data_IF_956636550718
#
_entry.id   IF_956636550718
#
_cell.length_a   1.000
_cell.length_b   1.000
_cell.length_c   1.000
_cell.angle_alpha   90.00
_cell.angle_beta   90.00
_cell.angle_gamma   90.00
#
_symmetry.space_group_name_H-M   'P 1'
#
loop_
_entity.id
_entity.type
_entity.pdbx_description
1 polymer ?
#
# COMPACT_ATOMS: atom_id res chain seq x y z
N UNK A 1 55.34 -42.19 8.21
CA UNK A 1 55.56 -40.58 8.09
C UNK A 1 54.36 -39.94 7.78
N UNK A 2 53.94 -38.78 8.57
CA UNK A 2 52.75 -38.31 8.60
C UNK A 2 53.33 -37.06 7.65
N UNK A 3 52.11 -36.68 6.88
CA UNK A 3 51.55 -35.63 6.14
C UNK A 3 50.52 -34.94 6.87
N UNK A 4 50.34 -33.67 7.61
CA UNK A 4 49.70 -33.05 8.06
C UNK A 4 49.37 -31.96 7.52
N UNK A 5 47.92 -32.57 7.02
CA UNK A 5 47.31 -31.04 6.26
C UNK A 5 46.23 -30.22 7.13
N UNK A 6 46.81 -28.74 6.61
CA UNK A 6 46.40 -27.76 7.28
C UNK A 6 45.30 -27.50 7.28
N UNK A 7 44.03 -27.28 7.99
CA UNK A 7 42.71 -26.73 7.98
C UNK A 7 42.89 -24.89 7.62
N UNK A 8 42.02 -24.41 6.69
CA UNK A 8 41.93 -23.26 6.40
C UNK A 8 40.50 -22.38 7.79
N UNK A 9 41.29 -21.39 8.17
CA UNK A 9 40.07 -20.50 8.86
C UNK A 9 39.53 -20.17 8.28
N UNK A 10 38.09 -19.38 8.86
CA UNK A 10 37.48 -19.38 8.06
C UNK A 10 36.66 -17.16 8.55
N UNK A 11 36.16 -16.88 7.74
CA UNK A 11 35.76 -15.51 7.64
C UNK A 11 35.31 -14.99 9.09
N UNK A 12 35.33 -13.83 9.75
CA UNK A 12 35.43 -12.88 10.72
C UNK A 12 34.56 -11.82 9.71
N UNK A 13 33.00 -11.41 9.05
CA UNK A 13 32.99 -10.31 9.14
C UNK A 13 32.02 -9.66 9.81
N UNK A 14 32.43 -8.51 10.20
CA UNK A 14 32.18 -7.07 11.23
C UNK A 14 31.20 -6.35 10.61
N UNK A 15 29.80 -6.46 10.69
CA UNK A 15 28.63 -5.40 10.60
C UNK A 15 28.95 -3.75 10.87
N UNK A 16 28.60 -2.94 9.02
CA UNK A 16 27.91 -2.32 9.52
C UNK A 16 27.63 -0.99 10.98
N UNK A 17 28.68 0.01 10.62
CA UNK A 17 28.03 1.17 11.78
C UNK A 17 27.79 2.62 10.89
N UNK A 18 26.52 2.46 11.27
CA UNK A 18 25.59 3.79 10.80
C UNK A 18 26.33 5.56 11.21
N UNK A 19 26.96 6.32 10.95
CA UNK A 19 27.06 7.38 10.83
C UNK A 19 26.09 8.26 11.65
N UNK A 20 26.36 8.58 12.61
CA UNK A 20 25.71 9.57 13.78
C UNK A 20 25.71 11.24 13.41
N UNK A 21 24.89 11.85 13.02
CA UNK A 21 25.20 13.05 12.49
C UNK A 21 24.68 14.27 13.65
N UNK A 22 25.16 14.45 14.69
CA UNK A 22 25.65 15.74 15.62
C UNK A 22 26.25 16.74 15.42
N UNK A 23 24.85 17.83 14.93
CA UNK A 23 25.24 19.25 14.39
C UNK A 23 25.68 20.01 15.65
N UNK A 24 26.99 20.31 16.02
CA UNK A 24 27.22 21.13 17.46
C UNK A 24 27.48 22.57 16.61
N UNK A 25 26.12 23.88 16.83
CA UNK A 25 26.49 24.69 16.93
C UNK A 25 27.43 25.83 17.58
N UNK A 26 28.40 26.10 17.47
CA UNK A 26 28.99 27.46 18.60
C UNK A 26 28.03 28.65 18.24
N UNK A 27 27.35 28.83 19.59
CA UNK A 27 26.75 30.03 20.11
C UNK A 27 28.89 31.23 20.10
N UNK A 28 28.65 32.32 19.68
CA UNK A 28 30.18 33.03 19.88
C UNK A 28 28.99 34.30 21.16
N UNK A 29 30.13 34.30 22.02
CA UNK A 29 29.44 35.61 22.45
C UNK A 29 30.05 36.52 22.06
N UNK A 30 29.66 37.90 22.30
CA UNK A 30 30.30 39.06 22.11
C UNK A 30 30.38 39.46 23.48
N UNK A 31 30.79 40.23 24.26
CA UNK A 31 30.37 41.48 25.37
C UNK A 31 30.36 42.15 25.54
N UNK A 32 29.38 43.22 26.13
CA UNK A 32 30.08 44.33 26.44
C UNK A 32 29.42 45.79 25.93
N UNK A 33 29.05 46.73 26.20
CA UNK A 33 29.74 47.70 26.05
C UNK A 33 28.25 49.00 27.91
N UNK A 34 28.67 48.87 28.64
CA UNK A 34 28.15 49.43 29.56
C UNK A 34 28.31 51.28 29.26
N UNK A 35 27.19 51.65 29.81
CA UNK A 35 26.78 53.05 30.20
C UNK A 35 27.48 53.75 31.33
N UNK A 36 27.55 55.44 30.87
CA UNK A 36 27.24 56.23 31.67
C UNK A 36 28.24 57.44 31.51
N UNK A 37 28.23 58.77 31.83
CA UNK A 37 26.93 59.36 32.37
C UNK A 37 26.62 61.04 32.01
N UNK A 38 25.51 61.40 32.67
CA UNK A 38 25.02 62.65 32.46
C UNK A 38 25.26 63.85 32.20
N UNK A 39 23.85 64.56 31.75
CA UNK A 39 23.83 66.17 31.58
C UNK A 39 22.39 66.69 31.58
N UNK A 40 21.53 67.46 32.58
CA UNK A 40 20.80 67.97 33.12
C UNK A 40 19.53 68.30 31.86
N UNK A 41 18.52 68.48 33.22
CA UNK A 41 17.12 68.46 31.94
C UNK A 41 17.21 70.09 31.64
N UNK A 42 17.17 70.69 30.04
CA UNK A 42 16.96 71.90 29.72
C UNK A 42 15.56 72.25 30.22
N UNK A 43 14.60 73.06 31.01
CA UNK A 43 13.30 73.33 30.54
C UNK A 43 12.48 73.86 29.32
N UNK A 44 11.72 73.13 28.80
CA UNK A 44 11.30 73.44 27.97
C UNK A 44 9.80 74.78 28.05
N UNK A 45 10.12 75.65 27.27
CA UNK A 45 9.27 77.25 27.20
C UNK A 45 8.34 76.42 26.55
N UNK A 46 6.68 77.06 26.74
CA UNK A 46 6.05 76.67 25.91
C UNK A 46 5.95 77.08 24.42
N UNK A 47 5.64 76.17 23.80
CA UNK A 47 5.49 76.56 22.15
C UNK A 47 4.46 77.71 21.79
N UNK A 48 5.42 78.90 21.45
CA UNK A 48 4.33 80.22 21.06
C UNK A 48 3.81 80.00 20.13
N UNK A 49 2.20 79.67 19.75
CA UNK A 49 1.19 79.77 18.65
C UNK A 49 1.46 80.31 17.79
N UNK A 50 1.96 80.72 16.96
CA UNK A 50 2.59 81.22 15.54
C UNK A 50 1.15 81.05 14.51
N UNK A 51 0.57 81.14 14.02
CA UNK A 51 -0.76 81.26 13.46
C UNK A 51 0.56 81.39 11.68
N UNK A 52 0.31 79.87 11.08
CA UNK A 52 0.64 79.95 9.20
C UNK A 52 -0.10 81.28 8.75
N UNK A 53 0.75 81.91 8.15
CA UNK A 53 0.42 83.00 7.41
C UNK A 53 -0.65 82.39 6.03
N UNK A 54 -1.73 82.34 5.88
CA UNK A 54 -2.91 81.88 4.59
C UNK A 54 -2.27 82.25 3.47
N UNK A 55 -1.62 81.81 2.88
CA UNK A 55 -0.96 82.53 1.51
C UNK A 55 0.13 81.50 0.84
N UNK A 56 0.43 80.30 0.97
CA UNK A 56 1.35 79.40 0.22
C UNK A 56 0.97 78.89 -0.57
N UNK A 57 0.32 78.51 -1.58
CA UNK A 57 -0.15 77.98 -2.79
C UNK A 57 0.69 76.81 -2.67
N UNK A 58 0.31 75.13 -1.95
CA UNK A 58 1.20 74.25 -1.74
C UNK A 58 1.49 74.02 -3.20
N UNK A 59 3.28 73.65 -3.53
CA UNK A 59 3.74 72.83 -4.66
C UNK A 59 3.10 71.94 -5.00
N UNK A 60 2.87 71.50 -6.35
CA UNK A 60 2.43 70.29 -7.02
C UNK A 60 3.64 69.22 -7.19
N UNK A 61 3.13 68.44 -6.46
CA UNK A 61 4.14 67.31 -6.46
C UNK A 61 3.61 66.13 -7.38
N UNK A 62 4.59 66.19 -8.30
CA UNK A 62 4.21 65.47 -9.57
C UNK A 62 4.57 63.92 -9.79
N UNK A 63 4.40 63.46 -8.02
CA UNK A 63 4.50 61.65 -8.28
C UNK A 63 3.67 61.26 -6.56
N UNK A 64 2.43 60.78 -7.18
CA UNK A 64 1.70 60.00 -5.96
C UNK A 64 2.24 59.27 -6.02
N UNK A 65 3.27 58.63 -5.16
CA UNK A 65 3.17 57.15 -4.71
C UNK A 65 2.36 56.25 -4.52
N UNK A 66 1.35 55.43 -5.36
CA UNK A 66 0.31 54.93 -5.18
C UNK A 66 0.52 53.71 -4.25
N UNK A 67 2.04 53.20 -4.55
CA UNK A 67 2.51 51.86 -3.53
C UNK A 67 2.55 52.54 -2.00
N UNK A 68 2.74 53.56 -1.08
CA UNK A 68 2.55 54.27 0.06
C UNK A 68 1.34 54.73 0.28
N UNK A 69 0.42 54.87 -0.88
CA UNK A 69 -1.18 55.24 -0.51
C UNK A 69 -1.79 53.84 -0.73
N UNK A 70 -1.31 52.47 -0.97
CA UNK A 70 -2.37 51.46 -1.08
C UNK A 70 -1.59 50.68 0.57
N UNK A 71 -0.43 50.82 0.66
CA UNK A 71 0.16 50.27 1.80
C UNK A 71 -0.26 51.13 3.68
N UNK A 72 -1.05 52.22 3.17
CA UNK A 72 -1.30 53.24 3.95
C UNK A 72 -2.90 53.06 4.26
N UNK A 73 -3.68 52.51 2.84
CA UNK A 73 -5.28 52.45 2.90
C UNK A 73 -5.52 51.07 3.23
N UNK A 74 -4.28 49.74 2.82
CA UNK A 74 -4.63 48.67 3.52
C UNK A 74 -4.20 48.51 4.95
N UNK A 75 -3.69 49.51 5.62
CA UNK A 75 -3.98 49.71 7.08
C UNK A 75 -4.73 50.18 8.06
N UNK A 76 -5.72 50.26 6.98
CA UNK A 76 -6.97 51.06 7.41
C UNK A 76 -8.14 49.82 7.54
N UNK A 77 -8.06 49.24 6.90
CA UNK A 77 -9.04 47.97 6.52
C UNK A 77 -8.50 46.82 7.44
N UNK A 78 -8.46 47.59 8.54
CA UNK A 78 -8.36 46.38 9.59
C UNK A 78 -9.88 46.13 10.20
N UNK A 79 -10.62 44.82 9.94
CA UNK A 79 -12.15 45.05 9.94
C UNK A 79 -12.39 45.05 11.46
N UNK A 80 -13.26 45.84 11.95
CA UNK A 80 -13.27 46.17 13.07
C UNK A 80 -13.73 44.94 13.87
N UNK A 81 -12.87 44.86 15.07
CA UNK A 81 -12.97 43.95 16.13
C UNK A 81 -11.46 43.41 16.56
N UNK A 82 -10.20 43.70 15.29
CA UNK A 82 -9.14 42.78 15.76
C UNK A 82 -7.73 43.45 16.45
N UNK A 83 -7.36 43.35 17.60
CA UNK A 83 -6.44 43.86 18.04
C UNK A 83 -5.24 43.14 17.58
N UNK A 84 -4.29 43.66 16.10
CA UNK A 84 -3.49 42.99 15.62
C UNK A 84 -2.19 43.45 16.41
N UNK A 85 -1.87 44.20 17.63
CA UNK A 85 -0.94 44.77 18.45
C UNK A 85 -0.91 43.49 19.18
N UNK A 86 -2.14 43.31 20.54
CA UNK A 86 -2.07 42.23 21.28
C UNK A 86 -1.31 40.99 20.46
N UNK A 87 -2.41 40.51 19.38
CA UNK A 87 -1.84 39.39 18.77
C UNK A 87 -0.26 38.89 18.09
N UNK A 88 0.23 40.21 17.81
CA UNK A 88 1.82 40.34 17.53
C UNK A 88 2.28 40.00 18.46
N UNK A 89 2.37 40.21 20.06
CA UNK A 89 2.59 40.15 21.32
C UNK A 89 2.81 38.75 21.29
N UNK A 90 1.50 38.35 21.71
CA UNK A 90 1.40 36.97 21.87
C UNK A 90 2.39 35.84 21.21
N UNK A 91 2.42 36.33 19.81
CA UNK A 91 3.14 35.61 18.49
C UNK A 91 4.82 35.86 18.91
N UNK A 92 4.98 36.95 19.64
CA UNK A 92 6.29 37.13 19.66
C UNK A 92 7.11 36.41 21.67
N UNK A 93 5.84 36.54 22.06
CA UNK A 93 5.97 35.62 23.15
C UNK A 93 5.94 34.05 22.99
N UNK A 94 5.52 33.12 22.63
CA UNK A 94 5.17 31.93 21.84
C UNK A 94 6.18 31.42 21.17
N UNK A 95 6.91 32.21 20.19
CA UNK A 95 7.82 31.99 19.04
C UNK A 95 8.61 31.04 19.70
N UNK A 96 9.34 30.88 20.88
CA UNK A 96 10.07 29.85 20.92
C UNK A 96 9.95 29.25 22.38
N UNK A 97 8.44 28.89 22.63
CA UNK A 97 7.71 27.87 23.84
C UNK A 97 7.01 26.91 22.72
N UNK A 98 6.97 25.72 23.42
CA UNK A 98 6.06 24.62 22.99
C UNK A 98 4.91 24.65 23.90
N UNK A 99 4.26 25.19 23.26
CA UNK A 99 2.63 25.51 23.65
C UNK A 99 2.16 24.44 22.64
N UNK A 100 1.13 23.73 23.17
CA UNK A 100 -0.15 22.88 22.56
C UNK A 100 -1.19 23.67 21.78
N UNK A 101 -1.79 23.22 20.39
CA UNK A 101 -2.38 23.97 19.77
C UNK A 101 -3.77 24.72 20.37
N UNK A 102 -4.28 24.18 20.93
CA UNK A 102 -5.36 24.46 22.40
C UNK A 102 -5.19 25.60 23.31
N UNK A 103 -4.37 25.44 23.40
CA UNK A 103 -3.36 26.86 24.65
C UNK A 103 -3.36 28.03 23.65
N UNK A 104 -3.09 27.89 22.40
CA UNK A 104 -2.27 28.85 21.95
C UNK A 104 -3.28 29.57 20.94
N UNK A 105 -4.59 28.76 20.84
CA UNK A 105 -5.61 29.28 20.35
C UNK A 105 -6.66 29.84 21.34
N UNK A 106 -6.77 29.37 22.40
CA UNK A 106 -7.46 29.91 23.43
C UNK A 106 -6.61 31.66 23.89
N UNK A 107 -5.36 31.58 23.82
CA UNK A 107 -4.35 33.07 23.93
C UNK A 107 -4.84 33.77 22.85
N UNK A 108 -5.32 33.47 21.96
CA UNK A 108 -5.54 34.49 20.34
C UNK A 108 -7.04 34.46 19.90
N UNK A 109 -7.57 33.56 20.79
CA UNK A 109 -9.39 34.06 20.54
C UNK A 109 -9.41 35.15 21.01
N UNK A 110 -9.47 35.81 22.66
CA UNK A 110 -9.73 36.64 22.91
C UNK A 110 -9.78 37.96 22.27
N UNK A 111 -8.41 38.09 21.07
CA UNK A 111 -8.28 39.37 20.45
C UNK A 111 -8.25 39.13 19.12
N UNK A 112 -9.21 38.24 18.09
CA UNK A 112 -9.70 37.93 17.17
C UNK A 112 -11.51 38.89 17.34
N UNK A 113 -11.70 38.86 15.65
CA UNK A 113 -12.92 39.59 15.71
C UNK A 113 -14.43 38.45 16.10
N UNK A 114 -13.63 37.21 15.79
CA UNK A 114 -14.11 36.02 15.90
C UNK A 114 -14.47 35.49 17.32
N UNK A 115 -13.75 35.83 18.27
CA UNK A 115 -13.63 35.26 19.27
C UNK A 115 -12.82 33.63 18.90
N UNK A 116 -12.17 33.51 18.27
CA UNK A 116 -11.39 32.01 17.52
C UNK A 116 -12.12 31.42 17.09
N UNK A 117 -13.58 31.63 16.66
CA UNK A 117 -14.56 30.36 16.47
C UNK A 117 -13.88 29.84 14.97
N UNK A 118 -13.42 30.69 14.20
CA UNK A 118 -12.93 30.13 12.78
C UNK A 118 -11.34 28.97 13.00
N UNK A 119 -10.53 29.63 13.50
CA UNK A 119 -9.40 29.22 14.37
C UNK A 119 -9.77 27.55 15.27
N UNK A 120 -10.42 27.53 15.97
CA UNK A 120 -11.21 26.38 16.59
C UNK A 120 -11.80 25.07 15.49
N UNK A 121 -12.43 25.64 14.60
CA UNK A 121 -13.00 24.77 13.12
C UNK A 121 -12.10 24.35 12.37
N UNK A 122 -10.99 24.92 12.28
CA UNK A 122 -9.64 24.75 11.56
C UNK A 122 -8.97 23.58 12.11
N UNK A 123 -8.76 23.94 13.80
CA UNK A 123 -8.42 23.27 14.44
C UNK A 123 -8.82 21.61 14.31
N UNK A 124 -10.61 21.62 14.63
CA UNK A 124 -11.49 20.50 15.10
C UNK A 124 -11.09 19.80 13.22
N UNK A 125 -10.92 20.55 12.46
CA UNK A 125 -11.06 20.13 10.75
C UNK A 125 -9.31 19.19 10.62
N UNK A 126 -8.75 20.07 11.17
CA UNK A 126 -7.52 19.12 11.43
C UNK A 126 -6.98 17.98 12.21
N UNK A 127 -7.66 18.21 13.07
CA UNK A 127 -7.97 16.71 14.37
C UNK A 127 -8.51 15.65 13.51
N UNK A 128 -9.52 15.88 12.66
CA UNK A 128 -10.76 14.92 12.15
C UNK A 128 -9.76 14.68 10.78
N UNK A 129 -8.96 15.34 10.79
CA UNK A 129 -8.13 14.68 9.19
C UNK A 129 -6.65 13.76 9.65
N UNK A 130 -6.23 14.45 10.85
CA UNK A 130 -5.09 13.43 11.37
C UNK A 130 -5.99 12.18 12.01
N UNK A 131 -6.92 12.04 12.48
CA UNK A 131 -7.68 10.71 12.94
C UNK A 131 -7.87 10.15 11.88
N UNK A 132 -8.61 10.47 11.01
CA UNK A 132 -9.07 9.99 9.70
C UNK A 132 -7.51 9.07 9.17
N UNK A 133 -6.64 9.93 8.72
CA UNK A 133 -5.45 9.32 8.97
C UNK A 133 -4.63 8.75 9.48
N UNK A 134 -4.94 8.62 10.75
CA UNK A 134 -4.10 7.41 11.87
C UNK A 134 -5.12 6.11 11.83
N UNK A 135 -6.44 6.46 11.78
CA UNK A 135 -6.92 4.76 11.32
C UNK A 135 -6.53 4.69 9.98
N UNK A 136 -6.43 5.39 8.88
CA UNK A 136 -6.36 4.46 7.50
C UNK A 136 -4.91 4.01 7.61
N UNK A 137 -3.69 4.69 8.30
CA UNK A 137 -2.70 4.19 8.53
C UNK A 137 -2.53 2.48 9.47
N UNK A 138 -3.42 2.74 10.25
CA UNK A 138 -3.64 1.77 11.22
C UNK A 138 -3.96 0.84 10.71
N UNK A 139 -5.54 0.59 10.64
CA UNK A 139 -6.40 -0.20 9.55
C UNK A 139 -5.00 -1.14 8.23
N UNK A 140 -4.28 -0.17 7.13
CA UNK A 140 -3.59 -0.96 6.21
C UNK A 140 -2.42 -1.51 7.16
N UNK A 141 -1.70 -1.29 8.17
CA UNK A 141 -1.34 -2.06 9.07
C UNK A 141 -1.47 -3.17 9.56
N UNK A 142 -2.31 -2.97 9.84
CA UNK A 142 -3.21 -4.53 10.68
C UNK A 142 -3.78 -5.71 9.82
N UNK A 143 -4.43 -4.89 8.70
CA UNK A 143 -4.46 -5.88 6.95
C UNK A 143 -3.12 -6.13 7.03
N UNK A 144 -1.83 -5.58 6.20
CA UNK A 144 -0.71 -6.04 6.08
C UNK A 144 -0.65 -7.37 7.18
N UNK A 145 -0.31 -7.31 8.34
CA UNK A 145 -0.12 -7.95 9.31
C UNK A 145 -0.74 -9.13 9.67
N UNK A 146 -1.93 -9.12 9.40
CA UNK A 146 -3.00 -10.04 9.47
C UNK A 146 -2.91 -11.05 8.03
N UNK A 147 -2.37 -10.60 6.94
CA UNK A 147 -1.84 -11.16 5.64
C UNK A 147 -0.69 -11.84 5.26
N UNK A 148 0.01 -11.59 6.17
CA UNK A 148 1.35 -12.15 6.61
C UNK A 148 1.33 -13.21 7.48
N UNK A 149 -0.04 -13.02 8.39
CA UNK A 149 -0.08 -14.36 9.87
C UNK A 149 -0.83 -15.77 8.88
N UNK A 150 -2.02 -14.64 8.19
CA UNK A 150 -2.60 -15.65 7.61
C UNK A 150 -1.64 -16.84 6.33
N UNK A 151 -0.81 -16.02 5.74
CA UNK A 151 -0.20 -16.59 4.87
C UNK A 151 1.08 -17.56 5.85
N UNK A 152 1.34 -17.10 6.94
CA UNK A 152 1.93 -18.34 7.43
C UNK A 152 1.72 -19.16 7.91
N UNK A 153 0.59 -19.24 8.74
CA UNK A 153 -0.75 -20.42 8.76
C UNK A 153 -0.89 -21.10 7.89
N UNK A 154 -1.12 -20.91 6.57
CA UNK A 154 -1.70 -21.58 5.41
C UNK A 154 -0.21 -22.43 4.70
N UNK A 155 0.62 -21.46 5.01
CA UNK A 155 2.15 -22.32 4.71
C UNK A 155 2.64 -23.64 5.61
N UNK A 156 2.09 -23.35 7.27
CA UNK A 156 2.22 -24.56 8.10
C UNK A 156 1.53 -25.74 8.11
N UNK A 157 -0.05 -25.13 7.22
CA UNK A 157 -1.09 -26.19 7.36
C UNK A 157 -0.56 -26.85 5.91
N UNK A 158 -0.23 -26.65 4.99
CA UNK A 158 0.36 -26.83 3.71
C UNK A 158 1.52 -27.94 3.72
N UNK A 159 2.04 -27.32 4.67
CA UNK A 159 3.58 -28.11 5.05
C UNK A 159 3.02 -29.88 5.58
N UNK A 160 2.29 -29.55 6.64
CA UNK A 160 1.31 -30.38 7.60
C UNK A 160 1.11 -31.48 6.62
N UNK A 161 0.08 -31.34 5.69
CA UNK A 161 -0.62 -31.92 4.56
C UNK A 161 0.40 -32.53 3.81
N UNK A 162 1.84 -31.59 3.27
CA UNK A 162 2.17 -32.53 2.56
C UNK A 162 3.50 -33.82 3.36
N UNK A 163 3.38 -33.66 4.44
CA UNK A 163 4.21 -33.91 5.38
C UNK A 163 3.11 -35.42 5.82
N UNK A 164 1.85 -34.89 5.65
CA UNK A 164 1.13 -36.44 6.02
C UNK A 164 0.86 -37.07 4.89
N UNK A 165 0.76 -36.21 4.09
CA UNK A 165 0.00 -37.10 2.55
C UNK A 165 1.32 -38.21 2.12
N UNK A 166 2.55 -37.62 2.08
CA UNK A 166 3.91 -38.38 2.24
C UNK A 166 4.04 -39.37 3.19
N UNK A 167 3.80 -39.66 4.79
CA UNK A 167 3.55 -40.43 5.20
C UNK A 167 2.33 -41.47 5.06
N UNK A 168 1.24 -41.31 4.84
CA UNK A 168 0.49 -42.01 4.45
C UNK A 168 0.69 -42.50 2.89
N UNK A 169 1.32 -42.16 1.88
CA UNK A 169 1.63 -42.76 0.42
C UNK A 169 3.13 -43.67 1.50
N UNK A 170 3.48 -43.60 1.63
CA UNK A 170 5.10 -44.56 2.38
C UNK A 170 4.56 -45.53 3.37
N UNK A 171 3.00 -45.45 4.25
CA UNK A 171 2.55 -46.30 4.63
C UNK A 171 1.99 -47.05 3.69
N UNK A 172 1.09 -46.56 2.62
CA UNK A 172 0.45 -47.26 1.52
C UNK A 172 1.49 -48.72 0.62
N UNK A 173 2.63 -47.75 0.43
CA UNK A 173 3.32 -48.77 -0.41
C UNK A 173 4.11 -49.93 0.80
N UNK A 174 4.13 -49.78 2.09
CA UNK A 174 4.78 -50.67 2.56
C UNK A 174 3.51 -51.65 2.92
N UNK A 175 2.16 -51.41 3.17
CA UNK A 175 1.26 -51.96 2.74
C UNK A 175 0.72 -53.33 1.77
N UNK A 176 1.38 -52.34 0.91
CA UNK A 176 1.24 -52.92 -0.59
C UNK A 176 2.52 -54.09 -0.84
N UNK A 177 3.70 -53.76 -0.41
CA UNK A 177 4.62 -54.39 -0.43
C UNK A 177 4.66 -56.14 0.44
N UNK A 178 3.89 -55.85 1.67
CA UNK A 178 3.22 -56.89 2.78
C UNK A 178 2.68 -57.49 2.17
N UNK A 179 1.65 -57.08 1.47
CA UNK A 179 0.83 -57.60 0.60
C UNK A 179 1.02 -59.11 -0.68
N UNK A 180 2.57 -57.88 -1.28
CA UNK A 180 2.69 -58.37 -2.30
C UNK A 180 4.09 -59.38 -2.19
N UNK A 181 4.53 -59.50 -0.51
CA UNK A 181 5.55 -60.87 -0.07
C UNK A 181 4.61 -61.91 0.47
N UNK A 182 3.25 -61.55 1.45
CA UNK A 182 2.15 -62.59 1.87
C UNK A 182 0.72 -61.66 1.52
N UNK A 183 0.22 -62.60 0.61
CA UNK A 183 -1.13 -61.74 -0.02
C UNK A 183 -2.07 -62.20 1.07
N UNK A 184 -1.90 -63.50 2.36
CA UNK A 184 -3.23 -63.17 3.08
C UNK A 184 -2.94 -62.91 4.44
N UNK A 185 -1.61 -61.74 4.30
CA UNK A 185 -1.54 -61.01 5.41
C UNK A 185 -2.93 -60.40 6.12
N UNK A 186 -3.07 -60.07 7.52
CA UNK A 186 -4.08 -59.97 8.27
C UNK A 186 -3.77 -58.82 9.65
N UNK A 187 -3.71 -57.60 9.29
CA UNK A 187 -3.26 -56.51 9.94
C UNK A 187 -4.25 -56.65 11.79
N UNK A 188 -5.10 -56.89 11.52
CA UNK A 188 -6.02 -57.22 13.04
C UNK A 188 -5.21 -58.25 13.88
N UNK A 189 -4.86 -59.42 13.34
CA UNK A 189 -4.74 -60.48 14.19
C UNK A 189 -2.62 -60.48 14.49
N UNK A 190 -2.09 -59.50 13.58
CA UNK A 190 -0.74 -59.34 13.59
C UNK A 190 -0.84 -58.08 14.81
N UNK A 191 -1.48 -57.27 15.09
CA UNK A 191 -1.64 -56.02 16.11
C UNK A 191 -2.29 -57.41 17.52
N UNK A 192 -2.84 -58.16 17.58
CA UNK A 192 -3.20 -58.80 18.73
C UNK A 192 -1.83 -59.80 18.75
N UNK A 193 -1.81 -61.16 18.32
CA UNK A 193 -0.89 -61.78 18.63
C UNK A 193 0.48 -61.87 17.68
N UNK A 194 1.16 -60.62 17.23
CA UNK A 194 1.98 -60.58 16.38
C UNK A 194 3.66 -61.24 16.69
N UNK A 195 4.01 -62.76 17.97
CA UNK A 195 4.94 -63.02 17.89
C UNK A 195 4.08 -64.53 17.09
N UNK A 196 3.47 -65.02 17.83
CA UNK A 196 2.86 -66.46 16.80
C UNK A 196 2.18 -66.02 15.41
N UNK A 197 1.79 -65.17 15.31
CA UNK A 197 1.56 -64.71 13.97
C UNK A 197 2.01 -64.38 12.72
N UNK A 198 3.20 -64.27 13.04
CA UNK A 198 4.78 -64.15 12.41
C UNK A 198 5.48 -65.64 12.19
N UNK A 199 5.08 -66.20 13.19
CA UNK A 199 6.03 -67.41 12.89
C UNK A 199 5.18 -68.31 12.45
N UNK A 200 4.00 -68.39 11.35
CA UNK A 200 2.76 -69.08 11.05
C UNK A 200 2.71 -68.33 9.75
N UNK A 201 3.52 -67.42 9.23
CA UNK A 201 3.01 -66.60 8.26
C UNK A 201 4.57 -67.04 7.67
N UNK A 202 5.61 -66.48 8.43
CA UNK A 202 6.97 -66.72 8.09
C UNK A 202 7.66 -67.32 8.61
N UNK A 203 7.46 -68.75 7.88
CA UNK A 203 8.71 -69.78 9.03
C UNK A 203 10.53 -69.16 8.42
N UNK A 204 10.51 -69.50 9.67
CA UNK A 204 12.27 -68.87 9.00
C UNK A 204 13.00 -70.33 8.69
N UNK A 205 13.45 -69.99 7.37
CA UNK A 205 14.26 -71.02 6.34
C UNK A 205 15.06 -71.69 7.17
N UNK A 206 15.00 -72.88 7.17
CA UNK A 206 16.02 -73.73 8.24
C UNK A 206 17.32 -73.18 7.07
N UNK A 207 18.16 -73.04 8.01
CA UNK A 207 19.53 -72.28 7.51
C UNK A 207 20.67 -74.09 7.13
N UNK A 208 20.22 -73.59 5.55
CA UNK A 208 21.29 -74.59 5.11
C UNK A 208 22.78 -74.10 4.41
N UNK A 209 24.15 -74.62 6.10
CA UNK A 209 25.32 -74.67 5.97
C UNK A 209 25.70 -74.29 4.33
N UNK A 210 25.70 -73.33 3.62
CA UNK A 210 26.32 -73.17 2.91
C UNK A 210 27.81 -72.99 3.08
N UNK A 211 28.65 -73.63 2.46
CA UNK A 211 30.69 -73.37 2.84
C UNK A 211 30.83 -72.07 2.42
N UNK A 212 31.41 -71.56 3.31
CA UNK A 212 31.38 -70.07 3.74
C UNK A 212 32.48 -69.17 2.21
N UNK A 213 32.95 -69.84 1.63
CA UNK A 213 33.71 -69.60 0.13
C UNK A 213 32.68 -68.93 -0.73
N UNK A 214 31.47 -69.67 -1.07
CA UNK A 214 30.70 -69.77 -1.98
C UNK A 214 29.51 -68.12 -0.80
N UNK A 215 29.16 -67.64 0.19
CA UNK A 215 28.81 -67.41 0.70
C UNK A 215 29.41 -65.64 0.77
N UNK A 216 30.93 -65.81 0.69
CA UNK A 216 31.49 -64.79 0.41
C UNK A 216 31.76 -64.44 -1.24
N UNK A 217 31.83 -65.72 -2.12
CA UNK A 217 32.23 -65.63 -3.17
C UNK A 217 30.61 -64.40 -3.74
N UNK A 218 29.96 -64.65 -3.42
CA UNK A 218 27.76 -64.25 -3.86
C UNK A 218 27.89 -62.92 -3.04
N UNK A 219 28.32 -62.43 -1.66
CA UNK A 219 28.53 -61.02 -1.21
C UNK A 219 29.25 -60.73 -2.37
N UNK A 220 30.58 -60.65 -2.96
CA UNK A 220 31.36 -60.26 -3.94
C UNK A 220 30.75 -59.57 -4.79
N UNK A 221 30.09 -60.79 -5.47
CA UNK A 221 29.39 -60.54 -6.42
C UNK A 221 27.95 -59.37 -6.82
N UNK A 222 26.90 -59.92 -5.70
CA UNK A 222 26.05 -58.67 -5.11
C UNK A 222 26.82 -57.51 -5.15
N UNK A 223 28.18 -57.50 -4.45
CA UNK A 223 28.72 -56.05 -4.14
C UNK A 223 28.65 -55.60 -5.54
N UNK A 224 29.47 -56.56 -6.12
CA UNK A 224 29.74 -55.40 -7.87
C UNK A 224 28.54 -55.24 -8.75
N UNK A 225 27.47 -56.01 -8.45
CA UNK A 225 26.58 -55.68 -9.10
C UNK A 225 26.26 -53.88 -8.96
N UNK A 226 25.76 -53.68 -7.30
CA UNK A 226 25.66 -52.68 -6.57
C UNK A 226 26.49 -51.58 -7.07
N UNK A 227 27.73 -51.76 -7.08
CA UNK A 227 27.90 -50.72 -7.60
C UNK A 227 28.48 -50.21 -9.04
N UNK A 228 28.49 -51.16 -10.32
CA UNK A 228 27.75 -50.86 -11.59
C UNK A 228 26.74 -49.90 -11.54
N UNK A 229 25.31 -50.52 -11.17
CA UNK A 229 24.27 -49.81 -10.71
C UNK A 229 24.24 -48.39 -10.22
N UNK A 230 24.79 -48.35 -9.20
CA UNK A 230 25.13 -46.94 -8.51
C UNK A 230 26.24 -46.44 -9.83
N UNK A 231 26.54 -46.79 -10.42
CA UNK A 231 27.45 -46.16 -11.69
C UNK A 231 27.09 -45.60 -13.09
N UNK A 232 25.73 -46.76 -13.39
CA UNK A 232 24.92 -46.43 -14.16
C UNK A 232 23.75 -45.04 -13.91
N UNK A 233 23.50 -45.73 -12.14
CA UNK A 233 22.53 -44.50 -12.19
C UNK A 233 22.50 -43.27 -11.76
N UNK A 234 24.58 -43.01 -11.57
CA UNK A 234 24.98 -42.09 -11.15
C UNK A 234 25.20 -40.91 -12.53
N UNK A 235 25.22 -42.04 -13.77
CA UNK A 235 25.41 -41.44 -14.98
C UNK A 235 24.07 -41.14 -15.60
N UNK A 236 22.69 -41.57 -15.15
CA UNK A 236 21.52 -41.43 -15.44
C UNK A 236 21.08 -40.10 -15.13
N UNK A 237 21.38 -39.70 -13.62
CA UNK A 237 21.75 -38.67 -12.89
C UNK A 237 22.22 -37.22 -13.60
N UNK A 238 23.65 -37.56 -13.74
CA UNK A 238 24.36 -36.19 -14.60
C UNK A 238 23.77 -35.76 -15.42
N UNK A 239 23.20 -36.98 -16.38
CA UNK A 239 22.66 -36.46 -17.85
C UNK A 239 21.49 -36.14 -17.66
N UNK A 240 20.32 -36.42 -16.62
CA UNK A 240 19.15 -35.26 -16.50
C UNK A 240 19.56 -34.10 -15.72
N UNK A 241 21.06 -33.85 -15.09
CA UNK A 241 21.20 -32.80 -14.71
C UNK A 241 21.59 -31.90 -15.72
N UNK A 242 22.33 -32.35 -16.65
CA UNK A 242 22.78 -31.61 -17.88
C UNK A 242 21.30 -31.56 -18.95
N UNK A 243 20.30 -32.13 -18.58
CA UNK A 243 19.49 -31.94 -19.76
C UNK A 243 18.59 -30.56 -18.75
N UNK A 244 18.16 -31.04 -17.67
CA UNK A 244 17.60 -29.66 -17.46
C UNK A 244 18.07 -28.39 -16.97
N UNK A 245 20.01 -28.42 -16.99
CA UNK A 245 20.45 -27.50 -17.26
C UNK A 245 20.25 -26.94 -18.50
N UNK A 246 20.41 -27.53 -19.14
CA UNK A 246 20.07 -26.72 -21.23
C UNK A 246 18.60 -26.22 -21.04
N UNK A 247 17.47 -26.99 -20.25
CA UNK A 247 16.18 -26.57 -20.23
C UNK A 247 16.20 -24.97 -19.42
N UNK A 248 16.99 -24.75 -18.47
CA UNK A 248 16.94 -23.77 -17.97
C UNK A 248 17.88 -22.12 -18.29
N UNK A 249 18.88 -22.96 -19.00
CA UNK A 249 19.55 -21.98 -20.35
C UNK A 249 18.40 -21.59 -21.26
N UNK A 250 18.31 -22.30 -21.93
CA UNK A 250 16.85 -22.10 -22.48
C UNK A 250 15.61 -21.06 -22.17
N UNK A 251 15.04 -21.51 -20.88
CA UNK A 251 14.06 -20.47 -20.18
C UNK A 251 15.14 -19.07 -20.14
N UNK A 252 16.03 -19.19 -19.38
CA UNK A 252 16.46 -17.54 -19.35
C UNK A 252 16.56 -17.10 -20.71
N UNK A 253 17.13 -17.66 -21.89
CA UNK A 253 17.30 -16.83 -23.23
C UNK A 253 15.74 -16.59 -23.92
N UNK A 254 14.62 -17.02 -23.25
CA UNK A 254 13.10 -16.61 -23.78
C UNK A 254 13.14 -15.37 -22.99
N UNK A 255 12.89 -15.74 -21.77
CA UNK A 255 13.18 -14.80 -20.52
C UNK A 255 13.22 -13.34 -21.03
N UNK A 256 15.14 -13.26 -21.18
CA UNK A 256 15.34 -12.94 -21.75
C UNK A 256 14.91 -11.74 -22.90
N UNK A 257 14.37 -12.24 -24.01
CA UNK A 257 13.81 -12.10 -25.61
C UNK A 257 12.72 -11.34 -25.06
N UNK A 258 11.44 -11.75 -24.24
CA UNK A 258 10.54 -11.33 -23.68
C UNK A 258 10.57 -9.85 -23.46
N UNK A 259 11.72 -9.77 -22.43
CA UNK A 259 12.30 -8.88 -21.67
C UNK A 259 12.38 -7.67 -22.75
N UNK A 260 13.22 -7.82 -23.91
CA UNK A 260 13.67 -6.88 -25.28
C UNK A 260 12.58 -6.55 -25.70
N UNK A 261 11.54 -7.30 -26.44
CA UNK A 261 10.13 -7.08 -26.60
C UNK A 261 8.92 -5.91 -25.84
N UNK A 262 9.24 -6.51 -24.50
CA UNK A 262 8.42 -5.69 -23.50
C UNK A 262 8.95 -4.33 -23.81
N UNK A 263 10.54 -4.19 -23.61
CA UNK A 263 11.11 -2.93 -23.45
C UNK A 263 10.78 -2.26 -24.70
N UNK A 264 10.96 -2.64 -25.53
CA UNK A 264 10.53 -2.30 -27.33
C UNK A 264 9.13 -1.69 -27.10
N UNK A 265 8.31 -2.38 -26.68
CA UNK A 265 6.69 -2.09 -27.00
C UNK A 265 6.62 -1.05 -26.11
N UNK A 266 7.31 -0.82 -24.56
CA UNK A 266 7.23 0.40 -23.49
C UNK A 266 7.26 1.12 -24.48
N UNK A 267 8.74 1.25 -25.11
CA UNK A 267 9.30 2.88 -26.01
C UNK A 267 8.46 3.04 -26.74
N UNK A 268 8.04 2.40 -27.68
CA UNK A 268 6.93 2.77 -28.45
C UNK A 268 5.94 3.51 -27.92
N UNK A 269 5.19 2.94 -27.03
CA UNK A 269 4.14 3.54 -26.23
C UNK A 269 4.33 5.25 -25.62
N UNK A 270 5.95 4.70 -25.39
CA UNK A 270 6.37 6.44 -24.12
C UNK A 270 6.38 7.27 -26.01
N UNK A 271 6.78 6.79 -26.62
CA UNK A 271 6.81 7.68 -28.11
C UNK A 271 5.76 8.58 -28.42
N UNK A 272 4.93 7.06 -28.55
CA UNK A 272 3.23 7.54 -29.13
C UNK A 272 2.86 8.48 -28.50
N UNK A 273 2.95 8.54 -26.99
CA UNK A 273 2.80 9.74 -25.54
C UNK A 273 2.79 10.69 -25.82
N UNK A 274 4.47 10.97 -26.08
CA UNK A 274 5.22 11.77 -26.37
C UNK A 274 4.45 12.75 -27.52
N UNK A 275 4.24 12.26 -28.70
CA UNK A 275 3.75 12.44 -29.43
C UNK A 275 1.74 13.45 -29.42
N UNK A 276 1.23 12.79 -28.70
CA UNK A 276 0.25 13.23 -28.18
C UNK A 276 -0.01 14.32 -27.57
N UNK A 277 1.20 14.40 -26.40
CA UNK A 277 1.14 15.89 -25.82
C UNK A 277 2.01 16.47 -26.78
N UNK A 278 2.83 16.53 -27.74
CA UNK A 278 2.51 17.46 -28.60
C UNK A 278 1.67 18.11 -29.25
N UNK A 279 0.86 17.05 -29.37
CA UNK A 279 -0.62 17.32 -30.15
C UNK A 279 -1.05 18.39 -29.41
N UNK A 280 -1.54 17.91 -28.08
CA UNK A 280 -1.87 18.66 -27.10
C UNK A 280 -1.66 19.99 -26.64
N UNK A 281 -0.40 20.21 -26.50
CA UNK A 281 0.20 21.43 -26.31
C UNK A 281 -0.41 22.41 -27.98
N UNK A 282 -0.24 21.77 -28.75
CA UNK A 282 -0.40 22.54 -29.97
C UNK A 282 -2.05 23.29 -30.12
N UNK A 283 -2.80 21.87 -29.57
CA UNK A 283 -3.98 22.69 -29.93
C UNK A 283 -4.26 23.45 -28.37
N UNK A 284 -3.69 23.27 -27.44
CA UNK A 284 -3.76 24.95 -26.46
C UNK A 284 -2.95 25.75 -26.36
N UNK A 285 -2.21 26.09 -27.67
CA UNK A 285 -1.71 27.25 -28.30
C UNK A 285 -3.03 27.80 -29.14
N UNK A 286 -3.30 27.00 -29.93
CA UNK A 286 -4.61 27.43 -31.19
C UNK A 286 -5.50 27.99 -29.94
N UNK A 287 -6.21 26.96 -29.19
CA UNK A 287 -7.00 27.67 -28.17
C UNK A 287 -6.83 29.26 -27.67
N UNK A 288 -5.05 29.13 -26.79
CA UNK A 288 -4.65 30.32 -26.28
C UNK A 288 -5.39 31.48 -27.29
N UNK A 289 -4.46 31.41 -28.75
CA UNK A 289 -4.77 32.54 -29.84
C UNK A 289 -5.80 33.02 -30.09
N UNK A 290 -6.59 31.93 -30.35
CA UNK A 290 -8.56 31.75 -30.61
C UNK A 290 -9.13 32.72 -29.41
N UNK A 291 -8.43 32.01 -27.98
CA UNK A 291 -9.34 33.17 -26.80
C UNK A 291 -8.73 34.76 -27.33
N UNK A 292 -7.41 34.88 -27.62
CA UNK A 292 -6.93 36.42 -27.41
C UNK A 292 -7.41 36.99 -28.25
N UNK A 293 -7.99 36.35 -29.57
CA UNK A 293 -8.89 37.29 -30.65
C UNK A 293 -10.03 37.24 -30.35
N UNK A 294 -10.76 36.38 -29.48
CA UNK A 294 -12.51 36.40 -29.13
C UNK A 294 -11.94 37.65 -28.10
N UNK A 295 -11.56 37.68 -27.19
CA UNK A 295 -11.32 38.97 -26.36
C UNK A 295 -10.76 40.01 -27.18
N UNK A 296 -9.77 40.41 -28.22
CA UNK A 296 -9.84 41.29 -28.04
C UNK A 296 -11.06 41.79 -29.64
N UNK A 297 -11.77 40.79 -30.25
CA UNK A 297 -12.84 41.05 -30.71
C UNK A 297 -14.27 41.48 -29.66
N UNK A 298 -14.15 41.05 -28.61
CA UNK A 298 -14.71 41.70 -27.61
C UNK A 298 -14.33 43.12 -27.06
N UNK A 299 -13.36 43.16 -26.36
CA UNK A 299 -12.99 44.61 -26.11
C UNK A 299 -13.63 45.64 -26.91
N UNK A 300 -12.94 45.37 -28.50
CA UNK A 300 -13.36 46.33 -29.66
C UNK A 300 -14.92 46.54 -29.85
N UNK A 301 -15.74 45.50 -29.86
CA UNK A 301 -17.15 45.48 -29.68
C UNK A 301 -17.47 46.19 -28.60
N UNK A 302 -16.95 45.92 -27.40
CA UNK A 302 -17.49 46.89 -26.04
C UNK A 302 -16.96 48.30 -26.32
N UNK A 303 -15.80 48.92 -26.67
CA UNK A 303 -15.53 49.80 -27.18
C UNK A 303 -16.23 50.98 -27.85
N UNK A 304 -16.91 49.70 -29.03
CA UNK A 304 -17.68 50.55 -30.12
C UNK A 304 -18.99 51.06 -29.01
N UNK A 305 -19.91 49.56 -28.73
CA UNK A 305 -20.87 50.14 -27.79
C UNK A 305 -20.60 51.47 -26.80
N UNK A 306 -19.93 51.17 -26.08
CA UNK A 306 -19.47 52.55 -25.02
C UNK A 306 -19.73 53.84 -25.90
N UNK A 307 -19.09 53.69 -27.45
CA UNK A 307 -18.72 54.92 -28.02
C UNK A 307 -20.40 55.22 -28.52
N UNK A 308 -21.23 54.29 -28.97
CA UNK A 308 -22.73 54.68 -29.63
C UNK A 308 -22.98 54.97 -27.91
N UNK A 309 -23.13 54.61 -27.12
CA UNK A 309 -23.44 54.93 -25.36
C UNK A 309 -23.27 56.46 -25.06
N UNK A 310 -22.12 56.55 -25.26
CA UNK A 310 -21.92 58.19 -25.44
C UNK A 310 -22.37 59.15 -25.92
N UNK A 311 -22.44 58.13 -27.13
CA UNK A 311 -23.14 59.86 -28.38
C UNK A 311 -24.66 59.67 -28.06
N UNK A 312 -25.31 58.24 -27.76
CA UNK A 312 -26.61 58.88 -27.46
C UNK A 312 -27.26 59.15 -26.15
N UNK A 313 -25.90 59.31 -25.20
CA UNK A 313 -26.09 60.34 -23.68
C UNK A 313 -26.18 61.62 -24.15
N UNK A 314 -25.73 62.05 -25.28
CA UNK A 314 -25.46 63.83 -26.00
C UNK A 314 -26.41 63.77 -26.66
N UNK A 315 -27.35 63.08 -26.93
CA UNK A 315 -28.23 63.47 -27.94
C UNK A 315 -29.60 63.49 -27.16
N UNK A 316 -29.52 63.96 -26.16
CA UNK A 316 -31.01 63.70 -25.27
C UNK A 316 -31.23 64.86 -24.04
N UNK A 317 -30.89 65.97 -24.04
CA UNK A 317 -31.47 66.79 -23.24
C UNK A 317 -33.14 66.86 -23.23
N UNK A 318 -33.73 65.96 -22.41
CA UNK A 318 -34.81 66.49 -21.78
C UNK A 318 -35.35 66.01 -20.35
N UNK A 319 -35.44 67.25 -19.72
CA UNK A 319 -35.78 67.15 -17.97
C UNK A 319 -36.86 66.25 -18.16
N UNK A 320 -36.33 65.66 -16.93
CA UNK A 320 -37.57 64.36 -15.88
C UNK A 320 -37.55 64.51 -14.83
N UNK A 321 -38.72 64.82 -13.84
CA UNK A 321 -38.60 65.10 -12.55
C UNK A 321 -38.24 63.74 -11.61
N UNK A 322 -37.54 63.78 -10.33
CA UNK A 322 -36.82 63.07 -9.92
C UNK A 322 -38.24 61.87 -9.68
N UNK A 323 -38.24 60.55 -9.76
CA UNK A 323 -38.74 59.80 -9.21
C UNK A 323 -38.19 59.05 -7.66
N UNK A 324 -38.99 59.19 -6.38
CA UNK A 324 -39.15 58.88 -5.46
C UNK A 324 -38.74 57.42 -4.81
N UNK A 325 -37.84 57.35 -4.24
CA UNK A 325 -36.91 56.07 -3.69
C UNK A 325 -37.72 54.86 -3.09
N UNK A 326 -38.06 53.69 -3.67
CA UNK A 326 -38.38 52.88 -3.23
C UNK A 326 -36.76 52.01 -2.81
N UNK A 327 -37.05 50.96 -1.91
CA UNK A 327 -36.08 50.61 -1.24
C UNK A 327 -35.76 49.35 -1.86
N UNK A 328 -34.44 49.11 -2.14
CA UNK A 328 -33.80 48.22 -2.97
C UNK A 328 -33.76 46.85 -2.47
N UNK A 329 -34.81 46.09 -2.85
CA UNK A 329 -34.62 44.72 -2.60
C UNK A 329 -33.53 43.57 -2.63
N UNK A 330 -32.53 43.28 -1.73
CA UNK A 330 -31.65 42.46 -1.89
C UNK A 330 -31.96 41.70 -2.87
N UNK A 331 -31.11 41.39 -3.76
CA UNK A 331 -30.65 40.56 -5.04
C UNK A 331 -29.95 39.06 -3.89
N UNK A 332 -30.77 38.00 -4.01
CA UNK A 332 -30.12 36.89 -2.92
C UNK A 332 -29.10 36.42 -3.86
N UNK A 333 -27.52 36.14 -3.96
CA UNK A 333 -26.72 35.40 -4.30
C UNK A 333 -27.47 34.09 -5.28
N UNK A 334 -27.03 34.00 -6.99
CA UNK A 334 -27.43 32.99 -7.15
C UNK A 334 -26.56 31.43 -6.70
N UNK A 335 -27.31 30.26 -6.27
CA UNK A 335 -26.95 29.69 -5.87
C UNK A 335 -25.95 28.86 -6.38
N UNK A 336 -24.44 29.18 -5.64
CA UNK A 336 -23.27 27.95 -6.51
C UNK A 336 -23.64 26.64 -6.46
N UNK A 337 -24.77 26.33 -6.39
CA UNK A 337 -24.70 24.96 -6.44
C UNK A 337 -25.25 24.29 -7.93
N UNK A 338 -25.50 24.88 -9.11
CA UNK A 338 -25.58 24.57 -10.40
C UNK A 338 -24.73 24.16 -10.85
N UNK A 339 -23.17 24.61 -10.58
CA UNK A 339 -21.76 24.39 -11.10
C UNK A 339 -21.02 23.31 -10.60
N UNK A 340 -21.77 23.12 -9.19
CA UNK A 340 -21.68 21.67 -8.69
C UNK A 340 -22.24 20.64 -8.89
N UNK A 341 -23.77 20.75 -9.31
CA UNK A 341 -24.14 19.66 -10.00
C UNK A 341 -23.69 19.19 -11.71
N UNK A 342 -23.61 20.39 -11.97
CA UNK A 342 -23.08 19.97 -13.54
C UNK A 342 -21.38 19.11 -13.17
N UNK A 343 -20.90 19.63 -12.32
CA UNK A 343 -19.56 19.11 -12.25
C UNK A 343 -19.83 17.33 -11.71
N UNK A 344 -20.56 16.97 -10.48
CA UNK A 344 -20.94 16.22 -10.41
C UNK A 344 -21.47 14.93 -11.48
N UNK A 345 -22.30 15.74 -12.14
CA UNK A 345 -23.24 14.95 -13.34
C UNK A 345 -21.93 14.16 -14.76
N UNK A 346 -20.77 15.11 -14.77
CA UNK A 346 -20.02 15.03 -15.85
C UNK A 346 -18.95 13.69 -15.17
N UNK A 347 -18.57 13.96 -13.78
CA UNK A 347 -17.61 13.14 -13.16
C UNK A 347 -18.83 12.02 -13.09
N UNK A 348 -19.77 11.54 -13.13
CA UNK A 348 -21.22 10.83 -13.02
C UNK A 348 -21.06 10.10 -14.48
N UNK A 349 -21.30 10.56 -15.40
CA UNK A 349 -21.25 9.95 -16.92
C UNK A 349 -19.42 10.03 -17.25
N UNK A 350 -18.96 9.97 -16.82
CA UNK A 350 -17.11 9.83 -17.38
C UNK A 350 -17.11 8.16 -16.14
N UNK A 351 -17.61 7.58 -15.16
CA UNK A 351 -17.83 6.79 -14.49
C UNK A 351 -18.24 6.11 -15.07
N UNK A 352 -19.55 6.39 -15.78
CA UNK A 352 -20.59 4.86 -16.25
C UNK A 352 -19.65 5.04 -17.34
N UNK A 353 -18.90 5.48 -18.67
CA UNK A 353 -18.28 5.15 -19.15
C UNK A 353 -17.10 4.14 -19.42
N UNK A 354 -16.19 4.41 -18.13
CA UNK A 354 -15.19 3.67 -17.97
C UNK A 354 -16.02 2.56 -17.45
N UNK A 355 -17.08 1.99 -16.76
CA UNK A 355 -17.55 1.21 -16.18
C UNK A 355 -18.58 0.17 -17.57
N UNK A 356 -18.56 1.11 -18.36
CA UNK A 356 -19.30 -0.11 -20.02
C UNK A 356 -17.90 -0.11 -20.92
N UNK A 357 -16.80 0.50 -20.36
CA UNK A 357 -15.81 -0.27 -21.48
C UNK A 357 -15.49 -1.45 -20.98
N UNK A 358 -15.07 -0.98 -19.21
CA UNK A 358 -14.48 -2.93 -18.91
C UNK A 358 -15.71 -3.44 -19.00
N UNK A 359 -17.06 -3.34 -19.22
CA UNK A 359 -18.23 -4.29 -19.84
C UNK A 359 -17.66 -5.37 -21.03
N UNK A 360 -17.74 -4.27 -22.05
CA UNK A 360 -17.67 -4.56 -23.10
C UNK A 360 -16.47 -5.62 -23.64
N UNK A 361 -16.01 -6.41 -22.43
CA UNK A 361 -14.49 -6.97 -22.69
C UNK A 361 -14.97 -8.11 -22.38
N UNK A 362 -16.03 -8.90 -21.71
CA UNK A 362 -16.60 -9.58 -21.34
C UNK A 362 -17.77 -10.97 -21.79
N UNK A 363 -17.26 -12.02 -22.76
CA UNK A 363 -18.09 -12.44 -23.53
C UNK A 363 -19.51 -13.01 -22.49
N UNK A 364 -20.62 -13.09 -23.35
CA UNK A 364 -21.63 -13.96 -22.27
C UNK A 364 -21.40 -14.94 -21.69
N UNK A 365 -21.56 -15.06 -20.82
CA UNK A 365 -21.47 -16.98 -19.98
C UNK A 365 -22.72 -17.52 -20.99
N UNK A 366 -22.01 -18.47 -21.58
CA UNK A 366 -22.87 -20.21 -22.41
C UNK A 366 -24.12 -20.33 -21.34
N UNK A 367 -25.33 -19.83 -21.82
CA UNK A 367 -26.50 -20.40 -21.36
C UNK A 367 -26.45 -21.98 -20.93
N UNK A 368 -25.77 -22.56 -19.55
CA UNK A 368 -26.01 -23.57 -19.15
C UNK A 368 -27.35 -24.43 -18.94
N UNK A 369 -27.74 -25.12 -19.96
CA UNK A 369 -29.41 -25.82 -19.78
C UNK A 369 -29.14 -26.29 -17.96
N UNK A 370 -30.49 -26.06 -17.55
CA UNK A 370 -30.86 -27.06 -16.49
C UNK A 370 -30.82 -28.03 -16.47
N UNK A 371 -29.92 -29.21 -15.61
CA UNK A 371 -29.84 -30.43 -15.49
C UNK A 371 -30.58 -30.36 -13.93
N UNK A 372 -32.06 -30.75 -14.22
CA UNK A 372 -32.97 -31.38 -12.65
C UNK A 372 -32.06 -31.85 -12.04
N UNK A 373 -31.77 -31.57 -10.64
CA UNK A 373 -31.17 -32.05 -9.56
C UNK A 373 -32.00 -32.97 -8.54
N UNK A 374 -31.87 -34.25 -9.37
CA UNK A 374 -32.65 -35.61 -8.86
C UNK A 374 -32.33 -35.05 -7.21
N UNK A 375 -33.41 -36.11 -6.40
CA UNK A 375 -33.64 -35.44 -4.63
C UNK A 375 -32.16 -36.43 -3.98
N UNK A 376 -31.13 -36.29 -3.44
CA UNK A 376 -30.60 -37.20 -2.96
C UNK A 376 -31.12 -38.57 -2.04
N UNK A 377 -30.81 -39.41 -1.89
CA UNK A 377 -31.23 -40.52 -1.37
C UNK A 377 -30.56 -39.76 0.65
N UNK A 378 -32.03 -40.14 1.25
CA UNK A 378 -31.77 -39.61 2.82
C UNK A 378 -31.19 -40.66 3.35
N UNK A 379 -29.68 -40.47 3.28
CA UNK A 379 -29.05 -41.58 4.54
C UNK A 379 -29.14 -41.45 6.01
N UNK A 380 -29.68 -42.48 6.49
CA UNK A 380 -30.08 -43.06 8.02
C UNK A 380 -28.67 -42.59 9.23
N UNK A 381 -29.11 -41.97 10.39
CA UNK A 381 -27.87 -42.02 11.03
C UNK A 381 -26.75 -42.90 11.51
N UNK A 382 -25.52 -42.79 11.19
CA UNK A 382 -25.11 -43.51 11.08
C UNK A 382 -24.72 -44.26 12.82
N UNK A 383 -25.33 -45.34 13.01
CA UNK A 383 -25.19 -45.99 14.69
C UNK A 383 -23.72 -45.60 14.58
N UNK A 384 -22.88 -45.56 15.53
CA UNK A 384 -21.55 -45.26 16.23
C UNK A 384 -21.41 -46.76 16.56
N UNK A 385 -20.86 -47.46 16.86
CA UNK A 385 -20.24 -48.64 16.85
C UNK A 385 -19.75 -47.88 18.07
N UNK A 386 -19.80 -48.85 19.73
CA UNK A 386 -19.62 -49.24 20.65
C UNK A 386 -17.79 -49.05 20.55
N UNK A 387 -17.24 -49.61 19.99
CA UNK A 387 -15.73 -49.90 19.93
C UNK A 387 -15.11 -48.72 18.73
N UNK A 388 -14.69 -47.84 19.11
CA UNK A 388 -13.40 -46.37 18.82
C UNK A 388 -12.95 -46.66 19.99
N UNK A 389 -11.73 -47.22 20.21
CA UNK A 389 -10.90 -47.34 20.83
C UNK A 389 -9.49 -46.84 19.96
N UNK A 390 -9.37 -45.44 20.63
CA UNK A 390 -8.51 -44.74 19.94
C UNK A 390 -7.13 -44.85 20.83
N UNK A 391 -6.21 -45.69 20.65
CA UNK A 391 -5.11 -45.86 21.21
C UNK A 391 -4.55 -44.53 22.15
N UNK A 392 -4.67 -43.81 23.47
CA UNK A 392 -3.78 -42.71 23.27
C UNK A 392 -2.39 -42.92 23.24
N UNK A 393 -1.67 -42.53 21.74
CA UNK A 393 -0.31 -42.50 21.86
C UNK A 393 0.37 -41.94 23.11
N UNK A 394 0.58 -42.17 24.29
CA UNK A 394 1.98 -41.47 25.00
C UNK A 394 2.91 -41.61 24.94
N UNK A 395 3.49 -40.52 23.94
CA UNK A 395 5.15 -40.34 23.33
C UNK A 395 5.58 -40.27 25.11
N UNK A 396 6.89 -40.59 24.44
CA UNK A 396 7.94 -40.30 25.55
C UNK A 396 7.69 -38.80 26.13
N UNK A 397 8.14 -37.95 27.50
CA UNK A 397 8.35 -37.32 27.32
C UNK A 397 9.23 -36.16 27.13
N UNK A 398 9.16 -34.82 25.91
CA UNK A 398 9.83 -34.26 25.49
C UNK A 398 10.73 -33.38 26.36
N UNK A 399 12.07 -33.01 26.62
CA UNK A 399 11.85 -32.33 27.79
C UNK A 399 12.14 -31.49 27.71
N UNK A 400 11.75 -30.94 29.05
CA UNK A 400 10.83 -29.44 29.02
C UNK A 400 11.70 -28.42 28.68
N UNK A 401 11.47 -27.32 27.75
CA UNK A 401 11.77 -25.78 27.35
C UNK A 401 11.99 -25.46 29.06
N UNK A 402 13.54 -24.31 29.28
CA UNK A 402 13.37 -23.78 30.60
C UNK A 402 12.49 -22.53 30.36
N UNK A 403 11.97 -22.61 31.72
CA UNK A 403 10.64 -22.27 32.01
C UNK A 403 10.93 -20.89 32.50
N UNK A 404 11.74 -19.71 31.77
CA UNK A 404 11.46 -18.65 31.87
C UNK A 404 11.10 -17.55 30.94
N UNK A 405 10.04 -18.09 30.20
CA UNK A 405 9.60 -16.39 29.08
C UNK A 405 8.62 -17.10 28.73
N UNK A 406 7.13 -17.29 29.70
CA UNK A 406 5.74 -17.74 29.30
C UNK A 406 4.77 -17.63 30.20
N UNK A 407 5.42 -15.89 31.09
CA UNK A 407 3.83 -15.73 31.52
C UNK A 407 3.08 -14.51 31.47
N UNK A 408 3.56 -14.00 30.12
CA UNK A 408 2.78 -12.76 29.59
C UNK A 408 1.91 -12.48 28.15
N UNK A 409 1.23 -13.40 27.73
CA UNK A 409 0.30 -13.73 26.58
C UNK A 409 -0.59 -14.60 26.63
N UNK A 410 -1.45 -15.17 27.92
CA UNK A 410 -2.89 -15.17 27.73
C UNK A 410 -3.65 -14.16 27.22
N UNK A 411 -3.71 -14.78 26.30
CA UNK A 411 -4.74 -14.00 24.46
C UNK A 411 -6.23 -14.59 24.62
N UNK A 412 -6.86 -14.40 25.46
CA UNK A 412 -8.49 -14.98 25.06
C UNK A 412 -9.39 -15.10 23.74
N UNK A 413 -9.33 -16.35 23.88
CA UNK A 413 -9.91 -16.88 22.39
C UNK A 413 -11.36 -16.19 22.00
N UNK A 414 -11.55 -14.85 21.36
CA UNK A 414 -12.58 -14.56 21.04
C UNK A 414 -13.59 -15.24 19.78
N UNK A 415 -14.65 -16.50 19.98
CA UNK A 415 -14.41 -16.81 18.71
C UNK A 415 -15.35 -16.11 17.43
N UNK A 416 -14.28 -15.87 16.58
CA UNK A 416 -14.50 -15.16 15.53
C UNK A 416 -15.35 -16.15 14.34
N UNK A 417 -17.28 -16.00 14.42
CA UNK A 417 -17.36 -17.09 13.21
C UNK A 417 -17.37 -16.15 11.23
N UNK A 418 -15.97 -16.35 11.11
CA UNK A 418 -16.04 -15.89 9.58
C UNK A 418 -16.95 -16.54 8.55
N UNK A 419 -18.04 -15.83 8.31
CA UNK A 419 -18.73 -16.33 6.89
C UNK A 419 -17.79 -16.34 5.65
N UNK A 420 -17.29 -17.31 5.41
CA UNK A 420 -16.80 -17.83 4.28
C UNK A 420 -18.08 -17.54 3.20
N UNK A 421 -18.11 -17.04 2.57
CA UNK A 421 -18.34 -16.47 1.12
C UNK A 421 -17.66 -15.98 0.18
N UNK A 422 -16.87 -16.43 -0.69
CA UNK A 422 -16.49 -15.98 -1.94
C UNK A 422 -15.96 -17.31 -3.14
N UNK A 423 -15.97 -16.91 -4.21
CA UNK A 423 -15.71 -18.59 -5.07
C UNK A 423 -14.68 -18.53 -5.49
N UNK A 424 -14.52 -20.08 -6.29
CA UNK A 424 -13.26 -20.29 -6.53
C UNK A 424 -12.83 -20.32 -7.55
N UNK A 425 -11.69 -20.14 -7.73
CA UNK A 425 -10.67 -19.48 -9.07
C UNK A 425 -10.68 -21.15 -9.74
N UNK A 426 -11.79 -21.09 -11.28
CA UNK A 426 -11.31 -22.15 -12.08
C UNK A 426 -10.38 -22.50 -12.48
N UNK A 427 -9.46 -23.60 -12.44
CA UNK A 427 -7.94 -24.05 -13.00
C UNK A 427 -8.42 -24.28 -14.23
N UNK A 428 -7.58 -23.74 -15.49
CA UNK A 428 -7.44 -24.01 -16.75
C UNK A 428 -6.85 -25.39 -16.87
N UNK A 429 -8.11 -26.43 -17.52
CA UNK A 429 -7.86 -27.48 -17.76
C UNK A 429 -6.61 -27.41 -18.74
N UNK A 430 -5.06 -28.03 -18.28
CA UNK A 430 -4.06 -28.35 -19.88
C UNK A 430 -4.39 -29.12 -20.39
N UNK A 431 -5.03 -28.74 -21.65
CA UNK A 431 -4.82 -29.78 -22.81
C UNK A 431 -3.34 -30.37 -23.17
N UNK A 432 -3.05 -31.51 -22.26
CA UNK A 432 -1.36 -32.09 -23.00
C UNK A 432 -2.15 -33.45 -23.54
N UNK A 433 -1.53 -33.66 -24.72
CA UNK A 433 -1.72 -35.11 -25.50
C UNK A 433 -1.19 -35.98 -24.79
N UNK A 434 -2.28 -37.31 -24.43
CA UNK A 434 -1.55 -38.59 -24.02
C UNK A 434 -1.50 -39.54 -25.23
N UNK A 435 0.23 -39.15 -25.17
CA UNK A 435 1.09 -40.43 -26.43
C UNK A 435 0.55 -41.28 -25.81
N UNK A 436 0.10 -42.31 -26.26
CA UNK A 436 0.07 -43.89 -26.09
C UNK A 436 1.12 -44.49 -26.34
N UNK A 437 1.87 -45.50 -25.73
CA UNK A 437 3.00 -46.27 -25.80
C UNK A 437 2.08 -47.64 -25.45
N UNK A 438 1.57 -48.57 -26.13
CA UNK A 438 1.41 -49.58 -26.11
C UNK A 438 2.09 -50.75 -26.63
N UNK A 439 2.22 -51.61 -26.00
CA UNK A 439 3.02 -53.10 -26.16
C UNK A 439 3.64 -53.40 -27.64
N UNK A 440 4.90 -53.74 -27.17
CA UNK A 440 5.65 -54.82 -28.05
C UNK A 440 5.97 -56.01 -27.01
N UNK A 441 5.76 -56.88 -27.58
CA UNK A 441 5.60 -58.84 -27.09
C UNK A 441 7.10 -58.76 -26.71
#
# INVERSE_FOLDING_TARGET
>A
MSKVAKKPAAKVSKTSARPSVQSKSKVSLKPGDKGKPGAPPEKKKAPEFVMPAFSILPKAQDKIDWEVIKARTMRRQAPEGEDIKEIRRILKEVKDQKIPVHDFINLVSSYTADNGAELRTIMAEDEATFLKLARKVYETMTQDVSDVLVNEQLQMAQYYEERHNLMTEKMMRAINEIYEMAPDFDFEKFVRDREDYLKTILPLPIIVNKAAEDIELQRRQEAYHRLQWLRSEGERMTEENRRLQRRLEELKEEQKREQIVASEVAAEVEAKRQELVVEETKMKDQLDVLNESVEKTFIENEAVMSKQHNVTASTGAVSRPPPKKKPLKKRKPVKKEWVSEIASEMDDIAIQQAMATEAEGVPPPTRLEYVMETPAPYEPPRQRSPFHFSPEYRAPPEPVPPREVLEDTRIEQAQVRVQQRRPVPQSRASLAPRDTWGGFH
#
